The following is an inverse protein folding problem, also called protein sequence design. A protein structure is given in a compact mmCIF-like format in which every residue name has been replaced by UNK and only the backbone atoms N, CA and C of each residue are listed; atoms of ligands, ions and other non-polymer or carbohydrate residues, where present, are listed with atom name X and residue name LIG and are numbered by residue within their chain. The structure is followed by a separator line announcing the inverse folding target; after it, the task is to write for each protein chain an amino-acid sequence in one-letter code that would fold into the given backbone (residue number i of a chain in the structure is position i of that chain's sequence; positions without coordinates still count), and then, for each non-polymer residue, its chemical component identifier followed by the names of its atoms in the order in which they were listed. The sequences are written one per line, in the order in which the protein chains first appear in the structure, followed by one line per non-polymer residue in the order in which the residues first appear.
data_IF_667308451249
#
_entry.id   IF_667308451249
#
_cell.length_a   1.000
_cell.length_b   1.000
_cell.length_c   1.000
_cell.angle_alpha   90.00
_cell.angle_beta   90.00
_cell.angle_gamma   90.00
#
_symmetry.space_group_name_H-M   'P 1'
#
loop_
_entity.id
_entity.type
_entity.pdbx_description
1 polymer ?
#
# COMPACT_ATOMS: atom_id res chain seq x y z
N UNK A 1 -6.63 -19.40 15.12
CA UNK A 1 -5.23 -18.92 14.80
C UNK A 1 -4.95 -17.37 14.96
N UNK A 2 -3.96 -16.90 15.77
CA UNK A 2 -3.63 -15.33 15.67
C UNK A 2 -3.65 -15.16 13.64
N UNK A 3 -4.18 -13.86 13.08
CA UNK A 3 -4.08 -13.18 11.78
C UNK A 3 -2.86 -13.55 11.78
N UNK A 4 -2.23 -13.86 10.96
CA UNK A 4 -0.68 -13.83 10.35
C UNK A 4 -0.19 -12.63 9.57
N UNK A 5 -1.28 -11.86 9.17
CA UNK A 5 -1.26 -10.41 8.66
C UNK A 5 -0.59 -9.41 9.58
N UNK A 6 0.03 -8.61 9.09
CA UNK A 6 0.24 -7.10 9.69
C UNK A 6 -0.83 -6.31 10.53
N UNK A 7 -0.43 -6.36 11.84
CA UNK A 7 -2.18 -5.46 12.13
C UNK A 7 -2.45 -3.75 12.09
N UNK A 8 -3.47 -3.59 12.08
CA UNK A 8 -3.05 -2.22 12.14
C UNK A 8 -2.75 -0.99 12.83
N UNK A 9 -1.83 -0.49 12.81
CA UNK A 9 -1.10 0.60 14.05
C UNK A 9 -2.04 2.01 14.47
N UNK A 10 -3.06 1.31 15.36
CA UNK A 10 -3.31 2.31 16.28
C UNK A 10 -2.30 3.62 16.66
N UNK A 11 -3.01 4.48 17.48
CA UNK A 11 -2.59 5.91 17.75
C UNK A 11 -3.52 6.71 18.75
N UNK A 12 -3.61 6.01 20.21
CA UNK A 12 -4.19 6.74 20.89
C UNK A 12 -4.45 8.23 21.16
N UNK A 13 -3.56 8.37 21.04
CA UNK A 13 -3.02 10.10 21.46
C UNK A 13 -3.51 11.15 20.51
N UNK A 14 -3.47 10.47 19.04
CA UNK A 14 -4.47 11.26 18.05
C UNK A 14 -5.58 11.38 18.10
N UNK A 15 -6.56 11.02 18.81
CA UNK A 15 -8.12 11.01 19.34
C UNK A 15 -8.17 12.63 19.70
N UNK A 16 -7.41 13.14 20.59
CA UNK A 16 -7.58 14.14 21.27
C UNK A 16 -6.82 15.25 20.92
N UNK A 17 -5.96 15.05 20.15
CA UNK A 17 -4.71 16.21 19.19
C UNK A 17 -5.43 17.17 18.30
N UNK A 18 -5.19 18.08 18.97
CA UNK A 18 -5.37 19.31 17.60
C UNK A 18 -4.18 19.94 17.44
N UNK A 19 -4.43 20.40 15.74
CA UNK A 19 -3.16 21.24 14.86
C UNK A 19 -3.08 22.72 15.89
N UNK A 20 -1.74 22.92 16.42
CA UNK A 20 -1.90 24.53 17.28
C UNK A 20 -1.99 25.55 16.06
N UNK A 21 -2.01 26.60 16.66
CA UNK A 21 -2.68 27.37 15.90
C UNK A 21 -1.14 27.76 15.05
N UNK A 22 -1.13 28.46 14.01
CA UNK A 22 0.01 28.51 12.71
C UNK A 22 1.10 27.41 12.25
N UNK A 23 0.51 26.28 12.82
CA UNK A 23 0.86 25.55 11.98
C UNK A 23 0.19 25.00 10.91
N UNK A 24 -1.28 25.46 10.92
CA UNK A 24 -1.74 24.80 9.74
C UNK A 24 -1.18 25.80 8.71
N UNK A 25 -1.04 24.86 7.52
CA UNK A 25 -0.88 25.57 6.04
C UNK A 25 -1.78 25.94 5.28
N UNK A 26 -2.44 26.93 6.16
CA UNK A 26 -3.09 28.61 5.50
C UNK A 26 -2.64 29.39 4.95
N UNK A 27 -1.17 29.31 4.64
CA UNK A 27 -0.63 30.03 3.47
C UNK A 27 -0.33 29.71 2.22
N UNK A 28 -0.61 28.27 1.72
CA UNK A 28 -0.85 27.73 0.57
C UNK A 28 -2.52 27.73 -0.15
N UNK A 29 -3.49 27.48 1.01
CA UNK A 29 -4.65 27.80 0.01
C UNK A 29 -5.02 28.80 -0.54
N UNK A 30 -4.38 29.91 -0.62
CA UNK A 30 -4.53 31.03 -1.45
C UNK A 30 -3.84 31.58 -2.97
N UNK A 31 -3.48 30.08 -2.84
CA UNK A 31 -2.61 30.40 -4.56
C UNK A 31 -3.36 29.58 -5.33
N UNK A 32 -4.17 28.14 -5.15
CA UNK A 32 -4.37 27.39 -5.34
C UNK A 32 -6.30 27.46 -6.16
N UNK A 33 -6.90 28.53 -5.74
CA UNK A 33 -7.68 28.68 -6.51
C UNK A 33 -7.82 29.20 -8.05
N UNK A 34 -7.90 28.26 -9.19
CA UNK A 34 -7.60 28.30 -10.48
C UNK A 34 -8.81 27.95 -10.68
N UNK A 35 -10.20 28.08 -11.13
CA UNK A 35 -11.08 27.62 -11.75
C UNK A 35 -11.39 26.10 -12.81
N UNK A 36 -10.83 24.86 -11.72
CA UNK A 36 -11.45 23.60 -12.19
C UNK A 36 -12.76 23.58 -11.43
N UNK A 37 -13.33 22.49 -11.73
CA UNK A 37 -14.37 21.91 -11.56
C UNK A 37 -13.99 21.30 -10.16
N UNK A 38 -14.82 21.45 -9.11
CA UNK A 38 -14.52 20.14 -7.75
C UNK A 38 -14.23 18.86 -7.82
N UNK A 39 -13.39 18.32 -8.12
CA UNK A 39 -13.06 16.50 -7.82
C UNK A 39 -14.44 15.99 -7.44
N UNK A 40 -15.01 15.23 -7.74
CA UNK A 40 -16.49 14.35 -7.59
C UNK A 40 -16.00 14.01 -6.03
N UNK A 41 -17.40 13.67 -5.11
CA UNK A 41 -17.26 13.00 -4.61
C UNK A 41 -18.66 11.91 -4.52
N UNK A 42 -18.15 10.33 -4.91
CA UNK A 42 -18.98 9.50 -5.22
C UNK A 42 -19.46 8.61 -4.05
N UNK A 43 -21.22 8.56 -3.61
CA UNK A 43 -21.68 7.79 -2.95
C UNK A 43 -21.36 5.95 -2.96
N UNK A 44 -21.12 5.45 -2.65
CA UNK A 44 -20.68 4.02 -2.46
C UNK A 44 -21.58 3.26 -1.84
N UNK A 45 -22.95 3.11 -2.02
CA UNK A 45 -24.00 2.87 -0.82
C UNK A 45 -23.97 1.18 -0.59
N UNK A 46 -23.26 0.41 -1.78
CA UNK A 46 -23.24 -1.00 -1.44
C UNK A 46 -22.39 -1.42 -0.85
N UNK A 47 -21.06 -0.84 -0.82
CA UNK A 47 -19.89 -0.96 0.23
C UNK A 47 -20.19 -0.33 1.85
N UNK A 48 -21.33 0.68 1.86
CA UNK A 48 -21.27 1.18 3.06
C UNK A 48 -21.91 -0.33 4.22
N UNK A 49 -23.16 -1.02 3.69
CA UNK A 49 -23.60 -2.35 4.28
C UNK A 49 -22.60 -2.82 4.51
N UNK A 50 -21.81 -3.26 3.42
CA UNK A 50 -20.45 -4.35 3.73
C UNK A 50 -19.71 -3.95 4.82
N UNK A 51 -19.04 -2.70 4.70
CA UNK A 51 -18.30 -2.23 5.90
C UNK A 51 -19.63 -2.12 7.54
N UNK A 52 -20.61 -1.69 7.32
CA UNK A 52 -21.15 -1.70 8.50
C UNK A 52 -21.42 -0.20 9.15
N UNK A 53 -21.32 0.33 8.28
CA UNK A 53 -21.54 1.69 8.07
C UNK A 53 -22.82 2.59 7.63
N UNK A 54 -22.90 4.30 7.75
CA UNK A 54 -23.95 5.20 7.22
C UNK A 54 -24.07 4.74 5.66
N UNK A 55 -22.45 5.94 5.59
CA UNK A 55 -22.42 5.75 4.08
C UNK A 55 -21.00 5.92 3.61
N UNK A 56 -20.62 5.36 2.49
CA UNK A 56 -19.19 5.46 2.33
C UNK A 56 -18.99 6.18 0.81
N UNK A 57 -18.04 7.57 0.83
CA UNK A 57 -18.12 8.16 -0.34
C UNK A 57 -17.01 8.28 -0.92
N UNK A 58 -16.18 7.94 -2.39
CA UNK A 58 -14.71 8.34 -3.21
C UNK A 58 -14.73 9.26 -3.61
N UNK A 59 -13.73 10.04 -2.37
CA UNK A 59 -13.43 11.62 -3.30
C UNK A 59 -12.09 11.06 -4.36
N UNK A 60 -12.61 11.32 -5.79
CA UNK A 60 -12.42 10.68 -6.91
C UNK A 60 -11.56 11.94 -7.41
N UNK A 61 -9.88 11.90 -7.56
CA UNK A 61 -9.34 13.08 -7.88
C UNK A 61 -8.68 12.96 -9.23
N UNK A 62 -9.94 13.72 -10.24
CA UNK A 62 -9.21 13.91 -11.73
C UNK A 62 -8.57 14.81 -11.84
N UNK A 63 -7.28 14.08 -12.68
CA UNK A 63 -6.79 15.23 -12.88
C UNK A 63 -6.21 16.46 -12.53
N UNK A 64 -6.22 17.30 -11.63
CA UNK A 64 -6.31 18.34 -11.00
C UNK A 64 -5.23 18.86 -10.38
N UNK A 65 -3.89 17.54 -10.91
CA UNK A 65 -2.77 17.80 -10.26
C UNK A 65 -2.03 17.92 -11.46
N UNK A 66 -2.39 17.82 -12.92
CA UNK A 66 -1.54 17.89 -13.44
C UNK A 66 -0.94 19.07 -14.02
N UNK A 67 -1.98 20.16 -13.59
CA UNK A 67 -1.04 21.31 -13.01
C UNK A 67 -1.09 21.66 -11.72
N UNK A 68 -0.47 20.91 -11.21
CA UNK A 68 0.25 21.47 -9.89
C UNK A 68 1.62 20.51 -9.38
N UNK A 69 2.31 20.66 -10.74
CA UNK A 69 3.20 21.08 -11.10
C UNK A 69 3.60 19.20 -10.74
N UNK A 70 2.65 18.34 -11.25
CA UNK A 70 2.95 16.94 -11.44
C UNK A 70 3.57 16.64 -12.78
N UNK A 71 4.45 16.93 -13.31
CA UNK A 71 5.06 16.96 -14.18
C UNK A 71 6.26 16.04 -13.15
N UNK A 72 5.91 15.49 -12.00
CA UNK A 72 6.09 14.52 -12.15
C UNK A 72 6.14 13.17 -13.21
N UNK A 73 6.66 12.97 -14.01
CA UNK A 73 6.79 11.48 -14.84
C UNK A 73 6.77 10.36 -13.90
N UNK A 74 5.43 9.52 -14.89
CA UNK A 74 5.87 8.10 -13.75
C UNK A 74 7.47 8.20 -13.30
N UNK A 75 7.37 8.18 -11.95
CA UNK A 75 8.52 7.61 -11.30
C UNK A 75 9.14 6.99 -12.21
N UNK A 76 10.69 7.15 -12.51
CA UNK A 76 11.61 6.73 -13.53
C UNK A 76 11.64 5.13 -13.53
N UNK A 77 10.78 4.59 -14.30
CA UNK A 77 10.64 3.36 -14.67
C UNK A 77 11.91 2.65 -14.80
N UNK A 78 12.90 3.42 -14.76
CA UNK A 78 14.41 2.91 -14.71
C UNK A 78 15.37 3.35 -13.69
N UNK A 79 15.27 2.93 -12.67
CA UNK A 79 15.75 2.74 -11.41
C UNK A 79 16.43 1.21 -11.11
N UNK A 80 17.61 0.90 -12.12
CA UNK A 80 18.26 -0.14 -12.45
C UNK A 80 19.29 -0.17 -11.43
N UNK A 81 19.26 0.70 -10.58
CA UNK A 81 20.56 0.91 -9.23
C UNK A 81 19.60 -0.37 -8.08
N UNK A 82 19.84 -1.44 -8.43
CA UNK A 82 19.45 -2.11 -7.06
C UNK A 82 20.66 -2.52 -6.26
N UNK A 83 21.96 -1.79 -6.98
CA UNK A 83 23.31 -1.91 -6.49
C UNK A 83 23.42 -1.29 -5.02
N UNK A 84 23.96 -1.93 -3.86
CA UNK A 84 23.96 -1.14 -2.49
C UNK A 84 25.41 -0.28 -2.49
N UNK A 85 25.89 0.11 -3.59
CA UNK A 85 26.42 1.16 -3.69
C UNK A 85 26.26 2.26 -5.07
N UNK A 86 26.20 3.60 -4.52
CA UNK A 86 25.31 4.88 -5.13
C UNK A 86 24.93 4.73 -6.15
N UNK A 87 23.62 5.69 -5.61
CA UNK A 87 22.41 6.34 -6.92
C UNK A 87 21.35 6.29 -6.20
N UNK A 88 21.11 5.73 -5.42
CA UNK A 88 19.29 6.24 -5.06
C UNK A 88 18.86 7.57 -3.96
N UNK A 89 18.57 8.63 -4.57
CA UNK A 89 18.62 9.63 -4.21
C UNK A 89 17.92 9.66 -2.94
N UNK A 90 19.07 10.42 -1.24
CA UNK A 90 18.83 10.34 -0.51
C UNK A 90 17.30 11.31 -0.14
N UNK A 91 16.55 10.87 0.88
CA UNK A 91 15.38 11.38 0.76
C UNK A 91 15.21 13.10 1.53
N UNK A 92 16.74 13.31 2.30
CA UNK A 92 17.04 14.79 2.41
C UNK A 92 17.54 15.82 1.17
N UNK A 93 17.81 15.46 0.22
CA UNK A 93 18.25 15.71 -1.25
C UNK A 93 17.58 16.03 -2.05
N UNK A 94 16.48 15.63 -1.89
CA UNK A 94 15.10 16.29 -2.90
C UNK A 94 13.80 16.77 -2.08
N UNK A 95 13.89 18.51 -2.21
CA UNK A 95 12.51 18.62 -1.47
C UNK A 95 11.36 17.66 -1.97
N UNK A 96 11.01 17.17 -1.28
CA UNK A 96 9.69 16.10 -1.89
C UNK A 96 8.71 16.96 -1.57
N UNK A 97 8.48 17.85 -2.63
CA UNK A 97 6.76 18.99 -2.50
C UNK A 97 6.14 19.04 -1.92
N UNK A 98 5.53 19.12 -0.66
CA UNK A 98 4.83 19.15 0.24
C UNK A 98 3.61 19.44 -0.88
N UNK A 99 2.85 18.30 -1.57
CA UNK A 99 1.37 18.74 -1.80
C UNK A 99 0.36 19.10 -0.93
N UNK A 100 -0.45 20.55 -1.32
CA UNK A 100 -1.17 20.93 -0.70
C UNK A 100 -2.93 20.31 -0.97
N UNK A 101 -3.24 19.69 -0.09
CA UNK A 101 -4.22 18.84 -0.47
C UNK A 101 -5.51 19.32 0.33
N UNK A 102 -5.11 20.87 1.04
CA UNK A 102 -6.48 21.56 1.77
C UNK A 102 -7.51 21.75 0.45
N UNK A 103 -6.95 22.12 -0.87
CA UNK A 103 -8.40 22.63 -1.57
C UNK A 103 -9.20 21.23 -1.55
N UNK A 104 -8.89 20.02 -1.72
CA UNK A 104 -9.37 18.76 -1.63
C UNK A 104 -10.23 17.94 -0.51
N UNK A 105 -9.69 18.84 0.60
CA UNK A 105 -10.44 18.60 1.97
C UNK A 105 -11.62 19.74 2.33
N UNK A 106 -11.36 20.87 1.69
CA UNK A 106 -12.30 21.79 1.69
C UNK A 106 -13.70 21.10 0.83
N UNK A 107 -13.02 20.97 -0.69
CA UNK A 107 -14.36 20.52 -1.16
C UNK A 107 -14.99 19.43 -1.09
N UNK A 108 -14.26 18.33 -0.22
CA UNK A 108 -14.95 17.58 0.74
C UNK A 108 -16.29 17.86 1.66
N UNK A 109 -15.35 18.61 2.50
CA UNK A 109 -16.46 19.57 3.51
C UNK A 109 -17.74 20.02 2.70
N UNK A 110 -17.55 20.47 1.85
CA UNK A 110 -18.30 21.66 1.10
C UNK A 110 -19.22 20.67 0.64
N UNK A 111 -18.97 19.22 -0.34
CA UNK A 111 -19.71 18.29 -0.88
C UNK A 111 -20.63 17.65 0.49
N UNK A 112 -20.12 17.45 1.22
CA UNK A 112 -21.17 16.82 2.74
C UNK A 112 -22.12 17.69 3.22
N UNK A 113 -21.79 19.06 3.14
CA UNK A 113 -22.28 20.21 3.88
C UNK A 113 -22.46 20.22 5.45
N UNK A 114 -23.94 20.06 5.96
CA UNK A 114 -23.94 20.14 7.30
C UNK A 114 -23.35 18.93 8.02
N UNK A 115 -22.69 18.05 7.00
CA UNK A 115 -22.06 16.31 7.52
C UNK A 115 -20.75 16.50 7.79
N UNK A 116 -20.54 16.03 8.66
CA UNK A 116 -19.06 15.73 8.92
C UNK A 116 -18.33 14.06 8.32
N UNK A 117 -17.23 13.51 8.09
CA UNK A 117 -16.64 12.34 7.64
C UNK A 117 -16.59 11.98 9.11
N UNK A 118 -16.82 11.27 9.63
CA UNK A 118 -16.37 10.55 11.10
C UNK A 118 -14.90 9.59 10.87
N UNK A 119 -14.89 9.25 9.49
CA UNK A 119 -13.31 8.90 9.35
C UNK A 119 -12.87 8.86 7.90
N UNK A 120 -11.52 9.48 7.29
CA UNK A 120 -11.19 9.29 6.84
C UNK A 120 -10.09 8.16 6.24
N UNK A 121 -9.95 7.76 5.07
CA UNK A 121 -9.18 6.30 4.91
C UNK A 121 -8.62 6.85 4.00
N UNK A 122 -7.24 7.28 3.45
CA UNK A 122 -5.90 7.66 2.55
C UNK A 122 -4.64 7.53 2.34
N UNK A 123 -3.98 7.30 1.44
CA UNK A 123 -2.47 7.79 0.86
C UNK A 123 -1.95 8.40 2.37
N UNK A 124 -0.83 7.99 2.27
CA UNK A 124 -0.04 8.85 3.82
C UNK A 124 0.02 10.51 3.44
N UNK A 125 0.10 10.82 2.45
CA UNK A 125 0.66 12.56 1.82
C UNK A 125 -0.99 13.13 2.15
N UNK A 126 -1.74 12.79 1.55
CA UNK A 126 -3.13 13.23 1.79
C UNK A 126 -3.74 12.73 2.48
N UNK A 127 -3.50 12.08 3.77
CA UNK A 127 -3.78 11.47 5.63
C UNK A 127 -3.33 12.88 6.29
N UNK A 128 -2.13 13.18 5.42
CA UNK A 128 -1.82 14.31 6.43
C UNK A 128 -2.28 15.59 6.00
N UNK A 129 -2.91 15.95 4.89
CA UNK A 129 -3.83 17.15 4.11
C UNK A 129 -4.88 17.19 5.08
N UNK A 130 -5.66 15.75 5.59
CA UNK A 130 -6.51 15.48 6.27
C UNK A 130 -6.44 15.99 7.25
N UNK A 131 -5.63 15.76 7.92
CA UNK A 131 -5.23 15.96 9.63
C UNK A 131 -5.27 16.97 9.53
N UNK A 132 -4.52 17.91 9.15
CA UNK A 132 -4.14 19.57 8.63
C UNK A 132 -5.86 20.31 8.60
N UNK A 133 -6.55 19.94 8.14
CA UNK A 133 -8.07 20.32 8.18
C UNK A 133 -9.02 19.90 8.60
N UNK A 134 -9.03 18.80 9.03
CA UNK A 134 -10.50 18.27 9.89
C UNK A 134 -10.06 18.24 11.63
N UNK A 135 -8.45 18.03 11.87
CA UNK A 135 -8.25 17.95 13.20
C UNK A 135 -7.77 19.29 14.11
N UNK A 136 -8.04 20.31 13.06
CA UNK A 136 -8.12 22.06 13.27
C UNK A 136 -8.81 22.72 14.76
N UNK A 137 -8.11 23.39 15.58
CA UNK A 137 -8.85 23.46 17.02
C UNK A 137 -9.93 24.54 16.82
N UNK A 138 -10.21 24.93 16.30
CA UNK A 138 -11.79 25.95 15.60
C UNK A 138 -12.37 24.67 15.66
N UNK A 139 -12.59 23.35 15.40
CA UNK A 139 -13.60 22.54 15.09
C UNK A 139 -14.12 22.10 16.13
N UNK A 140 -15.68 21.70 16.46
CA UNK A 140 -16.06 20.91 17.78
C UNK A 140 -16.31 19.12 17.30
N UNK A 141 -15.98 18.70 16.06
CA UNK A 141 -15.81 17.14 16.25
C UNK A 141 -14.82 16.75 15.69
N UNK A 142 -14.44 15.51 15.85
CA UNK A 142 -13.84 14.48 15.62
C UNK A 142 -13.44 13.61 15.05
N UNK A 143 -13.48 14.28 13.50
CA UNK A 143 -12.71 13.23 12.38
C UNK A 143 -11.55 12.53 12.66
N UNK A 144 -11.65 11.35 12.53
CA UNK A 144 -10.45 10.05 12.63
C UNK A 144 -10.27 9.47 11.44
N UNK A 145 -8.57 9.89 11.18
CA UNK A 145 -8.02 9.77 10.18
C UNK A 145 -6.77 8.66 9.46
N UNK A 146 -7.05 7.69 8.63
CA UNK A 146 -6.40 6.36 8.56
C UNK A 146 -5.60 6.41 7.04
N UNK A 147 -4.53 6.00 7.35
CA UNK A 147 -3.26 6.32 6.57
C UNK A 147 -2.98 4.49 5.95
N UNK A 148 -3.32 4.75 4.66
CA UNK A 148 -2.91 3.24 3.71
C UNK A 148 -1.44 3.47 3.24
N UNK A 149 -0.59 2.33 3.18
CA UNK A 149 0.36 2.07 2.66
C UNK A 149 0.56 0.52 1.73
N UNK A 150 1.20 0.65 0.57
CA UNK A 150 1.72 -1.05 0.34
C UNK A 150 2.01 -1.61 1.59
N UNK A 151 2.02 -3.20 1.43
CA UNK A 151 2.91 -3.52 2.22
C UNK A 151 4.25 -3.49 1.86
N UNK A 152 4.66 -3.68 1.34
CA UNK A 152 6.11 -3.76 0.70
C UNK A 152 6.74 -2.52 0.67
N UNK A 153 5.92 -1.02 1.32
CA UNK A 153 6.16 0.69 1.07
C UNK A 153 6.05 1.14 2.11
N UNK A 154 5.69 0.40 3.31
CA UNK A 154 5.17 1.26 4.46
C UNK A 154 5.80 1.83 5.57
N UNK A 155 6.52 3.11 4.94
CA UNK A 155 7.36 3.89 5.56
C UNK A 155 6.67 4.85 6.95
N UNK A 156 5.32 5.19 7.38
CA UNK A 156 4.90 5.59 7.90
C UNK A 156 4.57 4.72 9.24
N UNK A 157 4.26 3.50 8.58
CA UNK A 157 3.66 2.05 9.50
C UNK A 157 4.67 1.87 10.20
N UNK A 158 6.07 1.59 9.51
CA UNK A 158 7.51 1.37 10.39
C UNK A 158 7.69 2.70 11.32
N UNK A 159 7.72 3.72 10.98
CA UNK A 159 8.16 4.67 11.70
C UNK A 159 7.29 5.11 12.92
N UNK A 160 5.69 4.80 12.93
CA UNK A 160 5.05 4.47 14.15
C UNK A 160 5.58 3.69 14.71
N UNK A 161 5.70 2.44 15.00
CA UNK A 161 6.46 1.09 15.50
C UNK A 161 7.84 1.40 15.85
N UNK A 162 8.64 2.38 15.67
CA UNK A 162 9.86 2.84 16.26
C UNK A 162 9.86 4.36 16.66
N UNK A 163 8.81 5.00 16.97
CA UNK A 163 8.39 6.34 17.44
C UNK A 163 9.38 7.52 16.83
N UNK A 164 10.34 7.59 15.55
CA UNK A 164 10.63 7.88 14.66
C UNK A 164 10.83 8.00 13.27
N UNK A 165 10.94 9.18 12.63
CA UNK A 165 10.94 9.27 11.43
C UNK A 165 12.19 7.87 10.52
N UNK A 166 11.88 7.44 9.68
CA UNK A 166 12.75 6.20 9.33
C UNK A 166 12.70 5.97 7.67
N UNK A 167 13.14 5.93 7.21
CA UNK A 167 13.71 5.35 5.62
C UNK A 167 14.28 3.70 5.65
N UNK A 168 13.01 3.02 4.85
CA UNK A 168 13.11 1.74 4.99
C UNK A 168 13.75 1.26 3.39
N UNK A 169 14.00 -0.23 3.07
CA UNK A 169 14.00 -0.29 1.88
C UNK A 169 12.68 -0.95 1.37
N UNK A 170 12.03 -0.72 -0.26
CA UNK A 170 11.14 -0.98 -0.89
C UNK A 170 11.22 -1.77 -1.67
N UNK A 171 10.39 -2.91 -1.55
CA UNK A 171 9.84 -3.66 -3.02
C UNK A 171 9.48 -3.85 -3.84
N UNK A 172 9.17 -4.62 -5.02
CA UNK A 172 7.97 -4.13 -6.52
C UNK A 172 6.18 -3.65 -5.60
N UNK A 173 5.74 -2.73 -6.04
CA UNK A 173 4.29 -2.64 -5.99
C UNK A 173 3.59 -2.28 -7.19
N UNK A 174 2.32 -2.99 -7.36
CA UNK A 174 1.92 -2.07 -8.29
C UNK A 174 0.96 -0.58 -7.92
N UNK A 175 1.25 -0.55 -7.18
CA UNK A 175 0.99 1.31 -6.21
C UNK A 175 1.84 1.98 -6.53
N UNK A 176 2.37 2.16 -7.52
CA UNK A 176 3.94 2.49 -7.80
C UNK A 176 3.91 4.07 -7.04
N UNK A 177 2.91 4.92 -7.26
CA UNK A 177 2.68 6.17 -6.65
C UNK A 177 2.84 6.28 -5.21
N UNK A 178 2.71 5.21 -4.81
CA UNK A 178 2.87 5.06 -3.04
C UNK A 178 4.24 4.33 -2.82
N UNK A 179 4.78 4.00 -3.42
CA UNK A 179 6.17 3.29 -3.34
C UNK A 179 7.25 4.00 -3.14
N UNK A 180 7.27 4.44 -1.26
CA UNK A 180 7.97 5.66 -0.76
C UNK A 180 8.72 4.65 0.12
N UNK A 181 9.98 5.14 0.61
CA UNK A 181 10.80 4.73 1.51
C UNK A 181 11.04 5.48 2.57
N UNK A 182 10.29 7.07 2.65
CA UNK A 182 10.48 7.63 3.86
C UNK A 182 9.18 8.57 3.79
N UNK A 183 8.83 9.40 4.95
CA UNK A 183 7.77 10.10 4.63
C UNK A 183 8.58 11.65 4.19
N UNK A 184 7.94 12.53 3.45
CA UNK A 184 8.18 14.28 3.16
C UNK A 184 9.15 14.69 4.39
N UNK A 185 10.05 15.42 4.34
CA UNK A 185 10.34 16.26 5.23
C UNK A 185 9.24 17.49 6.25
N UNK A 186 9.33 16.95 7.20
CA UNK A 186 8.42 18.11 8.20
C UNK A 186 6.86 17.44 8.29
N UNK A 187 6.59 16.21 7.38
CA UNK A 187 5.44 15.34 8.22
C UNK A 187 5.64 15.00 9.16
N UNK A 188 6.43 14.32 9.70
CA UNK A 188 6.85 13.42 10.95
C UNK A 188 5.66 13.35 12.02
N UNK A 189 6.05 15.35 12.50
CA UNK A 189 5.09 15.85 13.72
C UNK A 189 3.94 15.99 13.51
N UNK A 190 3.52 15.88 12.45
CA UNK A 190 1.93 15.94 12.14
C UNK A 190 1.48 14.33 11.59
N UNK A 191 1.95 13.71 11.41
CA UNK A 191 1.69 12.38 11.37
C UNK A 191 1.63 11.67 12.52
N UNK A 192 2.64 11.49 13.23
CA UNK A 192 2.60 10.88 14.50
C UNK A 192 1.69 11.20 15.78
N UNK A 193 1.13 12.60 15.35
CA UNK A 193 0.66 13.49 16.73
C UNK A 193 -1.20 13.23 16.07
N UNK A 194 -1.57 13.04 14.78
CA UNK A 194 -2.41 13.12 14.02
C UNK A 194 -3.37 12.11 13.56
N UNK A 195 -2.50 11.34 13.28
CA UNK A 195 -3.18 9.97 12.14
C UNK A 195 -3.71 9.21 13.69
N UNK A 196 -4.73 8.72 13.30
CA UNK A 196 -5.72 7.33 14.23
C UNK A 196 -5.05 6.19 14.01
N UNK A 197 -5.10 5.88 12.54
CA UNK A 197 -4.96 4.67 12.35
C UNK A 197 -3.51 4.74 11.06
N UNK A 198 -2.66 3.48 11.14
CA UNK A 198 -2.00 2.90 10.16
C UNK A 198 -2.06 1.83 9.67
N UNK A 199 -2.50 2.18 8.12
CA UNK A 199 -2.69 0.42 7.56
C UNK A 199 -1.80 0.23 6.39
N UNK A 200 -1.53 -1.04 5.83
CA UNK A 200 -1.32 -1.57 4.83
C UNK A 200 -1.75 -2.67 4.02
N UNK A 201 -1.43 -2.35 2.53
CA UNK A 201 -2.41 -3.72 1.78
C UNK A 201 -1.66 -4.09 0.83
N UNK A 202 -1.70 -5.25 0.68
CA UNK A 202 -1.20 -5.83 -0.68
C UNK A 202 -1.74 -5.39 -1.87
N UNK A 203 -1.00 -5.57 -2.76
CA UNK A 203 -1.24 -5.62 -4.47
C UNK A 203 -2.44 -6.56 -4.80
N UNK A 204 -2.82 -7.16 -4.24
CA UNK A 204 -3.81 -8.38 -4.73
C UNK A 204 -5.19 -7.59 -4.21
N UNK A 205 -4.82 -6.92 -2.83
CA UNK A 205 -6.62 -6.26 -2.32
C UNK A 205 -6.40 -5.24 -3.29
N UNK A 206 -4.98 -4.11 -3.17
CA UNK A 206 -5.64 -3.03 -4.20
C UNK A 206 -6.06 -3.50 -5.54
N UNK A 207 -5.64 -4.27 -6.09
CA UNK A 207 -6.61 -5.29 -7.32
C UNK A 207 -7.43 -5.05 -7.29
N UNK A 208 -7.99 -5.81 -6.28
CA UNK A 208 -9.73 -6.46 -6.00
C UNK A 208 -10.41 -4.93 -5.85
N UNK A 209 -10.12 -4.17 -5.22
CA UNK A 209 -10.31 -3.21 -5.49
C UNK A 209 -10.61 -2.23 -6.46
N UNK A 210 -9.42 -2.15 -7.02
CA UNK A 210 -9.88 -1.37 -8.40
C UNK A 210 -10.67 -1.81 -9.28
N UNK A 211 -10.96 -3.74 -9.50
CA UNK A 211 -12.07 -4.27 -9.81
C UNK A 211 -13.37 -3.31 -9.79
N UNK A 212 -13.67 -3.39 -8.13
CA UNK A 212 -14.77 -3.22 -7.83
C UNK A 212 -15.25 -1.38 -7.88
N UNK A 213 -13.98 -0.74 -7.86
CA UNK A 213 -14.16 0.75 -8.09
C UNK A 213 -14.48 0.84 -9.41
N UNK A 214 -14.41 0.01 -10.67
CA UNK A 214 -14.57 -0.34 -11.99
C UNK A 214 -16.20 -0.92 -11.81
N UNK A 215 -16.28 -1.43 -11.27
CA UNK A 215 -18.00 -1.95 -11.55
C UNK A 215 -18.82 -0.89 -11.33
N UNK A 216 -18.12 0.43 -10.33
CA UNK A 216 -19.01 1.71 -9.93
C UNK A 216 -18.50 2.61 -10.86
N UNK A 217 -17.67 2.69 -12.08
CA UNK A 217 -17.97 3.63 -13.17
C UNK A 217 -16.51 4.84 -12.61
N UNK A 218 -15.79 4.14 -11.36
CA UNK A 218 -15.11 4.67 -10.68
C UNK A 218 -13.24 4.73 -11.42
N UNK A 219 -12.90 5.02 -12.29
CA UNK A 219 -11.70 4.84 -12.87
C UNK A 219 -10.54 5.32 -11.46
N UNK A 220 -9.91 4.35 -11.27
CA UNK A 220 -8.88 4.05 -9.99
C UNK A 220 -7.83 3.09 -10.94
N UNK A 221 -7.01 3.62 -11.33
CA UNK A 221 -5.82 2.78 -10.88
C UNK A 221 -5.07 2.35 -9.20
N UNK A 222 -4.27 0.93 -8.80
CA UNK A 222 -4.15 0.64 -7.50
C UNK A 222 -3.71 1.46 -6.58
N UNK A 223 -2.87 2.67 -6.48
CA UNK A 223 -2.74 3.59 -5.76
C UNK A 223 -3.82 4.65 -5.38
N UNK A 224 -4.80 4.82 -6.34
CA UNK A 224 -6.29 5.38 -6.02
C UNK A 224 -7.42 3.81 -5.47
N UNK A 225 -7.16 2.77 -5.50
CA UNK A 225 -7.87 1.61 -5.00
C UNK A 225 -7.71 1.66 -3.48
N UNK A 226 -5.70 1.78 -3.02
CA UNK A 226 -5.48 1.25 -2.00
C UNK A 226 -6.63 1.52 -0.79
N UNK A 227 -6.99 3.41 -0.54
CA UNK A 227 -7.92 3.26 0.41
C UNK A 227 -9.43 2.74 0.76
N UNK A 228 -9.66 2.30 -0.54
CA UNK A 228 -10.73 0.82 -0.55
C UNK A 228 -10.43 0.06 0.15
N UNK A 229 -9.15 -0.93 -0.39
CA UNK A 229 -8.36 -2.30 0.22
C UNK A 229 -8.50 -1.71 1.56
N UNK A 230 -8.04 -1.11 2.10
CA UNK A 230 -8.11 -0.56 3.58
C UNK A 230 -8.74 -0.91 4.32
N UNK A 231 -9.77 0.12 3.71
CA UNK A 231 -11.58 0.11 4.05
C UNK A 231 -11.82 -1.34 4.58
N UNK A 232 -12.01 -2.21 3.42
CA UNK A 232 -12.36 -3.54 3.14
C UNK A 232 -11.39 -4.50 4.36
N UNK A 233 -10.25 -4.20 5.02
CA UNK A 233 -9.66 -4.97 5.37
C UNK A 233 -9.96 -4.79 6.87
N UNK A 234 -10.81 -3.97 7.22
CA UNK A 234 -11.01 -3.61 8.52
C UNK A 234 -12.13 -4.35 9.40
N UNK A 235 -11.80 -5.17 10.73
CA UNK A 235 -12.24 -6.16 11.19
C UNK A 235 -12.91 -5.24 12.26
N UNK A 236 -13.92 -6.05 12.53
CA UNK A 236 -15.00 -6.02 13.84
C UNK A 236 -13.90 -5.29 14.81
N UNK A 237 -13.01 -5.32 15.21
CA UNK A 237 -12.36 -4.96 16.70
C UNK A 237 -11.57 -3.91 16.16
N UNK A 238 -10.86 -3.47 14.98
CA UNK A 238 -10.81 -2.06 13.98
C UNK A 238 -11.45 -1.54 13.93
N UNK A 239 -12.55 -1.39 13.70
CA UNK A 239 -14.21 -0.63 13.37
C UNK A 239 -14.09 0.14 14.90
N UNK A 240 -14.26 -0.76 16.03
CA UNK A 240 -14.76 -0.40 17.34
C UNK A 240 -13.53 0.67 17.32
N UNK A 241 -12.45 0.68 17.20
CA UNK A 241 -11.25 0.82 17.64
C UNK A 241 -10.96 2.41 17.02
N UNK A 242 -11.49 2.27 15.79
CA UNK A 242 -11.93 4.11 14.71
C UNK A 242 -13.09 4.49 15.53
N UNK A 243 -13.68 3.81 16.32
CA UNK A 243 -15.24 4.40 16.76
C UNK A 243 -16.64 4.15 15.70
N UNK A 244 -16.30 3.83 14.45
CA UNK A 244 -17.00 3.38 13.68
C UNK A 244 -18.73 2.60 14.15
N UNK A 245 -19.96 3.32 13.59
CA UNK A 245 -20.61 2.46 14.03
C UNK A 245 -21.93 2.85 12.55
N UNK A 246 -23.01 2.69 12.72
CA UNK A 246 -24.22 2.23 11.64
C UNK A 246 -24.18 3.77 10.91
N UNK A 247 -24.43 4.67 12.05
CA UNK A 247 -24.63 6.28 11.84
C UNK A 247 -23.46 6.80 10.93
N UNK A 248 -21.93 6.13 11.09
CA UNK A 248 -20.94 6.42 10.49
C UNK A 248 -20.63 7.27 9.12
N UNK A 249 -19.91 8.43 8.69
CA UNK A 249 -20.20 8.49 7.26
C UNK A 249 -18.39 8.30 7.32
N UNK A 250 -18.02 7.85 6.33
CA UNK A 250 -16.53 7.49 5.43
C UNK A 250 -16.37 7.97 4.49
N UNK A 251 -15.13 8.72 4.54
CA UNK A 251 -14.76 9.33 3.59
C UNK A 251 -13.33 8.16 2.34
N UNK A 252 -13.61 7.52 1.30
CA UNK A 252 -11.90 7.12 0.96
C UNK A 252 -11.94 8.18 -0.03
N UNK A 253 -9.91 8.40 -0.07
CA UNK A 253 -9.66 9.19 -0.85
C UNK A 253 -9.18 8.63 -1.54
N UNK A 254 -9.26 8.72 -3.50
CA UNK A 254 -9.07 8.01 -4.50
C UNK A 254 -8.27 8.63 -5.64
N UNK A 255 -7.18 9.01 -5.24
CA UNK A 255 -6.42 9.54 -6.26
C UNK A 255 -6.20 8.86 -7.63
N UNK A 256 -6.61 9.67 -8.72
CA UNK A 256 -6.33 8.72 -9.90
C UNK A 256 -4.64 8.92 -10.35
N UNK A 257 -4.31 7.38 -11.02
CA UNK A 257 -2.89 7.26 -11.09
C UNK A 257 -3.21 6.56 -12.44
N UNK A 258 -2.93 6.40 -13.45
CA UNK A 258 -2.13 6.07 -14.60
C UNK A 258 -2.97 4.88 -15.59
N UNK A 259 -3.65 5.07 -16.34
CA UNK A 259 -3.85 3.94 -17.15
C UNK A 259 -2.26 2.95 -18.08
N UNK A 260 -1.52 2.68 -16.55
CA UNK A 260 -0.81 2.08 -16.89
C UNK A 260 -1.39 0.13 -16.80
N UNK A 261 -1.19 -0.50 -17.73
CA UNK A 261 -1.30 -1.73 -17.53
C UNK A 261 -0.25 -2.33 -16.82
N UNK A 262 -0.77 -3.70 -15.76
CA UNK A 262 -0.14 -3.93 -14.90
C UNK A 262 -0.42 -6.07 -14.64
N UNK A 263 0.11 -6.44 -14.26
CA UNK A 263 0.40 -8.09 -14.32
C UNK A 263 -0.46 -7.86 -12.77
N UNK A 264 -2.12 -8.87 -12.79
CA UNK A 264 -2.30 -9.14 -11.53
C UNK A 264 -1.43 -9.83 -11.07
N UNK A 265 -1.23 -9.25 -9.89
CA UNK A 265 -0.78 -9.23 -8.22
C UNK A 265 -1.25 -11.21 -7.90
N UNK A 266 -0.62 -11.75 -7.20
CA UNK A 266 -1.13 -13.16 -6.57
C UNK A 266 -1.62 -13.02 -5.25
N UNK A 267 -2.36 -13.51 -4.75
CA UNK A 267 -3.03 -13.13 -3.53
C UNK A 267 -1.84 -13.86 -2.50
N UNK A 268 -1.49 -13.52 -1.71
CA UNK A 268 -0.24 -13.27 -0.02
C UNK A 268 -0.95 -13.73 1.06
N UNK A 269 -2.05 -13.77 0.90
CA UNK A 269 -2.87 -14.28 2.38
C UNK A 269 -2.84 -15.63 2.69
N UNK A 270 -2.72 -16.42 1.71
CA UNK A 270 -2.82 -17.77 2.05
C UNK A 270 -1.68 -18.32 3.09
N UNK A 271 -1.67 -18.91 4.10
CA UNK A 271 -1.55 -19.51 5.35
C UNK A 271 -0.79 -21.38 4.84
N UNK A 272 -1.78 -22.05 4.04
CA UNK A 272 -1.46 -22.73 3.59
C UNK A 272 -0.52 -23.31 2.58
N UNK A 273 0.49 -24.33 3.13
CA UNK A 273 1.69 -24.29 2.38
C UNK A 273 1.39 -25.38 0.76
N UNK A 274 0.23 -25.69 0.77
CA UNK A 274 0.10 -26.14 -0.43
C UNK A 274 -0.97 -25.05 -1.37
N UNK A 275 -1.39 -23.84 -0.96
CA UNK A 275 -1.77 -23.21 -1.87
C UNK A 275 -0.69 -21.78 -2.37
N UNK A 276 0.21 -22.08 -0.93
CA UNK A 276 1.45 -21.03 -1.39
C UNK A 276 2.04 -21.56 -2.15
N UNK A 277 2.32 -23.18 -2.72
CA UNK A 277 3.09 -24.05 -3.69
C UNK A 277 2.53 -23.84 -4.92
N UNK A 278 1.12 -23.78 -4.91
CA UNK A 278 0.47 -23.73 -6.13
C UNK A 278 0.66 -22.73 -6.65
N UNK A 279 0.64 -21.19 -5.73
CA UNK A 279 0.93 -19.83 -6.48
C UNK A 279 2.23 -19.68 -6.79
N UNK A 280 3.56 -20.46 -6.07
CA UNK A 280 4.87 -20.37 -6.55
C UNK A 280 4.76 -21.02 -8.16
N UNK A 281 3.75 -22.13 -7.66
CA UNK A 281 4.30 -22.79 -9.59
C UNK A 281 3.31 -22.03 -10.60
N UNK A 282 2.27 -21.56 -10.17
CA UNK A 282 2.13 -20.75 -10.97
C UNK A 282 2.54 -19.33 -11.74
N UNK A 283 3.92 -18.54 -10.96
CA UNK A 283 4.09 -17.76 -11.03
C UNK A 283 5.51 -18.57 -11.79
N UNK A 284 5.57 -18.04 -13.23
CA UNK A 284 6.55 -18.45 -14.29
C UNK A 284 7.91 -17.78 -13.69
N UNK A 285 8.53 -18.48 -13.53
CA UNK A 285 10.18 -18.22 -12.95
C UNK A 285 11.16 -19.35 -13.89
N UNK A 286 10.81 -19.52 -15.20
CA UNK A 286 11.65 -20.22 -16.38
C UNK A 286 12.95 -19.78 -16.15
N UNK A 287 14.02 -20.76 -16.97
CA UNK A 287 15.09 -20.38 -16.67
C UNK A 287 15.37 -19.16 -17.80
N UNK A 288 16.11 -17.87 -17.45
CA UNK A 288 16.57 -17.20 -18.87
C UNK A 288 17.41 -17.52 -19.39
N UNK A 289 18.21 -18.71 -19.36
CA UNK A 289 19.00 -19.39 -20.29
C UNK A 289 19.04 -20.46 -20.83
N UNK A 290 17.86 -21.51 -20.02
CA UNK A 290 17.85 -22.53 -20.72
C UNK A 290 16.30 -22.82 -21.37
N UNK A 291 17.09 -23.21 -22.40
CA UNK A 291 15.48 -23.79 -23.49
C UNK A 291 15.83 -22.88 -24.92
N UNK A 292 14.79 -22.73 -25.89
CA UNK A 292 14.64 -22.33 -27.04
C UNK A 292 14.08 -21.11 -26.91
N UNK A 293 13.31 -20.85 -25.47
CA UNK A 293 12.65 -19.19 -24.98
C UNK A 293 13.48 -18.98 -23.76
N UNK A 294 13.43 -17.95 -23.81
CA UNK A 294 14.24 -17.15 -22.62
C UNK A 294 12.89 -16.92 -22.17
N UNK A 295 13.01 -17.94 -20.62
CA UNK A 295 11.72 -17.45 -19.70
C UNK A 295 12.15 -15.87 -18.73
N UNK A 296 11.25 -15.69 -17.94
CA UNK A 296 11.18 -14.24 -17.35
C UNK A 296 12.27 -14.43 -16.26
N UNK A 297 12.68 -15.42 -15.68
CA UNK A 297 13.86 -15.47 -14.38
C UNK A 297 13.20 -15.01 -13.08
N UNK A 298 14.00 -15.02 -12.24
CA UNK A 298 13.97 -15.24 -10.79
C UNK A 298 12.79 -14.01 -9.99
N UNK A 299 12.39 -12.69 -10.69
CA UNK A 299 12.42 -11.74 -10.23
C UNK A 299 11.23 -11.61 -9.95
N UNK A 300 9.57 -12.32 -10.66
CA UNK A 300 8.24 -12.11 -10.12
C UNK A 300 8.27 -13.03 -8.73
N UNK A 301 8.63 -14.12 -9.13
CA UNK A 301 8.06 -15.09 -8.19
C UNK A 301 9.45 -14.57 -6.35
N UNK A 302 10.12 -13.94 -6.61
CA UNK A 302 11.15 -12.99 -5.58
C UNK A 302 10.17 -12.07 -5.05
N UNK A 303 9.54 -11.27 -6.13
CA UNK A 303 8.43 -10.45 -5.50
C UNK A 303 7.41 -10.49 -4.83
N UNK A 304 6.83 -11.77 -5.60
CA UNK A 304 5.78 -12.88 -4.63
C UNK A 304 6.53 -13.11 -2.75
N UNK A 305 7.70 -13.89 -3.02
CA UNK A 305 8.07 -14.64 -1.67
C UNK A 305 8.03 -12.67 -0.75
N UNK A 306 8.60 -11.46 -0.88
CA UNK A 306 8.97 -10.38 0.02
C UNK A 306 7.25 -10.03 -0.08
N UNK A 307 6.48 -9.88 -0.78
CA UNK A 307 5.28 -9.22 -0.21
C UNK A 307 4.38 -10.73 0.42
N UNK A 308 4.53 -11.64 0.06
CA UNK A 308 4.12 -12.83 1.25
C UNK A 308 4.85 -12.58 2.67
N UNK A 309 6.39 -12.32 2.68
CA UNK A 309 6.55 -11.98 3.84
C UNK A 309 6.60 -10.60 4.39
N UNK A 310 6.15 -9.41 4.16
CA UNK A 310 5.81 -7.93 4.33
C UNK A 310 4.52 -7.80 4.34
N UNK A 311 3.36 -8.78 4.15
CA UNK A 311 2.06 -8.87 4.57
C UNK A 311 1.67 -9.00 5.76
N UNK A 312 2.52 -10.27 6.25
CA UNK A 312 3.31 -11.15 7.26
C UNK A 312 3.72 -9.59 8.57
N UNK A 313 4.06 -8.90 8.20
CA UNK A 313 5.27 -8.12 8.51
C UNK A 313 7.06 -8.21 9.42
N UNK A 314 7.04 -9.78 8.34
CA UNK A 314 8.62 -9.89 8.93
C UNK A 314 9.56 -9.42 8.02
N UNK A 315 10.40 -8.97 8.50
CA UNK A 315 11.08 -8.15 8.22
C UNK A 315 11.78 -8.54 6.94
N UNK A 316 11.94 -7.76 5.62
CA UNK A 316 12.20 -8.51 4.41
C UNK A 316 13.51 -7.88 3.60
N UNK A 317 14.57 -8.36 3.36
CA UNK A 317 15.54 -8.09 2.45
C UNK A 317 15.59 -8.45 1.02
N UNK A 318 16.08 -7.35 0.07
CA UNK A 318 16.10 -8.02 -0.99
C UNK A 318 17.54 -7.74 -1.44
N UNK A 319 18.27 -8.72 -2.44
CA UNK A 319 19.81 -8.91 -2.41
C UNK A 319 20.28 -9.10 -3.71
N UNK A 320 20.46 -8.36 -4.65
CA UNK A 320 20.76 -8.30 -6.24
C UNK A 320 21.63 -8.03 -6.46
N UNK A 321 23.35 -8.97 -6.18
CA UNK A 321 23.92 -8.89 -6.74
C UNK A 321 24.41 -8.94 -8.18
N UNK A 322 23.24 -9.68 -9.17
CA UNK A 322 23.21 -9.82 -10.55
C UNK A 322 21.82 -9.65 -10.84
N UNK A 323 21.54 -8.51 -11.59
CA UNK A 323 20.77 -8.16 -12.48
C UNK A 323 19.44 -9.34 -12.85
N UNK A 324 18.73 -9.39 -12.34
CA UNK A 324 17.74 -10.72 -12.54
C UNK A 324 17.71 -12.04 -12.01
N UNK A 325 18.80 -11.28 -10.91
CA UNK A 325 19.18 -12.55 -10.16
C UNK A 325 18.51 -12.61 -8.32
N UNK A 326 17.42 -11.96 -8.00
CA UNK A 326 17.66 -11.38 -6.51
C UNK A 326 17.43 -13.02 -5.73
N UNK A 327 17.67 -12.35 -4.43
CA UNK A 327 17.66 -13.87 -3.50
C UNK A 327 16.58 -12.90 -2.11
N UNK A 328 15.66 -13.36 -1.64
CA UNK A 328 14.84 -12.75 -0.85
C UNK A 328 15.48 -13.07 0.71
N UNK A 329 15.62 -12.38 1.95
CA UNK A 329 15.96 -13.12 3.33
C UNK A 329 15.08 -12.58 3.83
N UNK A 330 13.99 -13.14 5.34
CA UNK A 330 13.17 -12.72 5.34
C UNK A 330 13.63 -12.96 7.11
N UNK A 331 13.54 -12.00 7.87
CA UNK A 331 14.12 -11.67 9.69
C UNK A 331 13.11 -11.91 10.58
N UNK A 332 12.69 -13.04 11.24
CA UNK A 332 11.90 -12.95 12.52
C UNK A 332 12.85 -12.44 13.85
N UNK A 333 12.49 -11.87 14.74
CA UNK A 333 13.14 -11.89 15.77
C UNK A 333 12.72 -12.55 17.19
N UNK A 334 13.55 -13.48 17.63
CA UNK A 334 12.94 -14.36 18.38
C UNK A 334 13.37 -13.73 20.15
N UNK A 335 12.94 -14.11 20.94
CA UNK A 335 12.93 -13.77 22.46
C UNK A 335 13.87 -13.53 23.29
N UNK A 336 15.20 -14.31 22.43
CA UNK A 336 16.13 -14.72 23.21
C UNK A 336 17.77 -13.74 23.51
N UNK A 337 17.35 -12.51 23.10
CA UNK A 337 18.20 -11.20 23.62
C UNK A 337 19.67 -11.26 22.52
N UNK A 338 20.45 -10.33 23.18
CA UNK A 338 21.95 -10.48 22.98
C UNK A 338 22.28 -11.85 23.16
N UNK A 339 23.35 -12.08 21.71
CA UNK A 339 23.91 -13.17 21.66
C UNK A 339 23.16 -14.71 21.88
N UNK A 340 21.97 -14.49 21.26
CA UNK A 340 21.14 -15.68 21.32
C UNK A 340 21.85 -16.58 19.64
N UNK A 341 21.74 -17.89 19.65
CA UNK A 341 21.40 -18.10 18.43
C UNK A 341 20.85 -17.89 17.30
N UNK A 342 20.90 -17.25 16.12
CA UNK A 342 19.90 -17.67 14.93
C UNK A 342 19.92 -18.93 14.41
N UNK A 343 19.07 -19.26 14.01
CA UNK A 343 18.47 -20.27 13.27
C UNK A 343 18.14 -19.78 11.44
N UNK A 344 18.81 -20.37 10.54
CA UNK A 344 18.62 -19.86 9.05
C UNK A 344 18.31 -21.32 8.51
N UNK A 345 16.97 -20.64 8.13
CA UNK A 345 16.24 -21.65 7.04
C UNK A 345 16.75 -21.15 5.64
N UNK A 346 17.76 -21.94 4.58
CA UNK A 346 17.63 -21.68 2.84
C UNK A 346 17.05 -22.54 1.88
N UNK A 347 16.23 -21.90 1.22
CA UNK A 347 15.18 -22.46 0.68
C UNK A 347 16.19 -21.69 -1.16
N UNK A 348 15.66 -22.72 -1.95
CA UNK A 348 16.16 -22.14 -3.49
C UNK A 348 15.09 -22.24 -3.92
N UNK A 349 15.07 -20.74 -5.24
CA UNK A 349 14.12 -20.61 -5.93
C UNK A 349 14.25 -20.62 -7.47
N UNK A 350 13.74 -21.74 -7.87
CA UNK A 350 14.03 -22.98 -8.68
C UNK A 350 13.89 -22.52 -10.13
N UNK A 351 14.70 -22.16 -11.03
CA UNK A 351 14.26 -21.52 -12.52
C UNK A 351 14.69 -23.14 -13.69
N UNK A 352 13.41 -23.40 -13.71
CA UNK A 352 13.50 -24.86 -15.08
C UNK A 352 13.25 -23.81 -16.42
N UNK A 353 13.44 -25.26 -17.36
CA UNK A 353 12.59 -24.63 -18.74
C UNK A 353 11.07 -25.49 -18.74
N UNK A 354 10.34 -24.44 -19.23
CA UNK A 354 8.81 -25.14 -19.51
C UNK A 354 8.49 -26.06 -20.42
N UNK A 355 10.34 -26.50 -21.23
CA UNK A 355 9.94 -27.42 -22.24
C UNK A 355 9.62 -28.39 -21.93
N UNK A 356 8.91 -29.63 -22.87
CA UNK A 356 9.12 -30.68 -22.54
C UNK A 356 8.11 -31.53 -21.81
N UNK A 357 7.40 -30.35 -21.08
CA UNK A 357 5.64 -30.89 -20.29
C UNK A 357 4.29 -31.15 -21.29
N UNK A 358 3.89 -32.03 -21.39
CA UNK A 358 2.99 -32.51 -22.01
C UNK A 358 1.84 -31.88 -21.36
N UNK A 359 1.30 -31.32 -19.91
CA UNK A 359 0.34 -30.60 -20.03
C UNK A 359 1.15 -28.90 -19.53
N UNK A 360 0.40 -28.09 -19.35
CA UNK A 360 0.62 -26.95 -18.58
C UNK A 360 1.40 -27.18 -17.17
N UNK A 361 2.64 -26.62 -17.40
CA UNK A 361 3.56 -27.09 -16.45
C UNK A 361 3.47 -25.63 -14.89
N UNK A 362 2.59 -24.51 -15.37
CA UNK A 362 1.81 -23.61 -14.70
C UNK A 362 0.85 -23.71 -14.08
N UNK A 363 0.09 -24.90 -14.30
CA UNK A 363 -1.88 -24.75 -13.50
C UNK A 363 -1.63 -25.26 -12.42
N UNK A 364 -0.93 -25.06 -11.52
CA UNK A 364 -0.52 -25.48 -10.31
C UNK A 364 -1.69 -26.77 -9.58
N UNK A 365 -2.15 -27.78 -10.39
CA UNK A 365 -3.06 -28.89 -10.12
C UNK A 365 -2.10 -29.66 -9.40
N UNK A 366 -2.91 -30.47 -8.40
CA UNK A 366 -2.41 -31.53 -7.26
C UNK A 366 -2.85 -32.62 -8.31
N UNK A 367 -2.18 -33.93 -8.85
CA UNK A 367 -2.47 -35.30 -9.53
C UNK A 367 -1.95 -36.08 -8.38
N UNK A 368 -2.79 -37.00 -7.85
CA UNK A 368 -2.23 -38.38 -7.40
C UNK A 368 -1.77 -38.05 -5.97
N UNK A 369 -1.82 -36.75 -5.37
CA UNK A 369 -1.38 -36.78 -4.16
C UNK A 369 -0.11 -35.39 -3.92
N UNK A 370 0.28 -35.06 -5.61
CA UNK A 370 1.43 -34.19 -5.66
C UNK A 370 0.78 -32.89 -6.45
N UNK A 371 1.59 -31.91 -6.02
CA UNK A 371 1.45 -30.74 -7.29
C UNK A 371 2.33 -31.15 -8.18
N UNK A 372 1.59 -30.42 -9.33
CA UNK A 372 2.09 -31.14 -10.75
C UNK A 372 3.54 -29.61 -10.76
N UNK A 373 4.72 -29.74 -10.03
CA UNK A 373 5.59 -29.54 -10.05
C UNK A 373 6.22 -30.52 -9.43
N UNK A 374 7.44 -30.83 -10.60
CA UNK A 374 8.75 -31.74 -10.34
C UNK A 374 7.37 -33.99 -10.46
N UNK A 375 7.60 -33.65 -11.84
CA UNK A 375 7.89 -34.81 -12.26
C UNK A 375 8.49 -35.33 -13.51
N UNK A 376 9.34 -34.86 -13.74
CA UNK A 376 10.41 -35.62 -14.56
C UNK A 376 10.84 -36.74 -14.14
N UNK A 377 9.73 -38.14 -14.21
CA UNK A 377 10.24 -39.26 -14.59
C UNK A 377 10.21 -39.68 -16.37
N UNK A 378 11.05 -38.80 -17.38
CA UNK A 378 11.39 -40.17 -18.40
C UNK A 378 11.92 -41.44 -17.58
#
# INVERSE_FOLDING_TARGET
MASTRRVVAFNAQATSWRIPPGLSYQKLQQKFQNGADPAPLIDLREIADEIGVGTVHAKVLTNCYTALGANASPIDVNEDSINGSHGLVDCHTRPQESYDYSVLMQETEEQLGSYRPDLIVAPVDIARGAISHFKSESRAFSTAVSAVEPDTAACLFKSLAIGESTTITTTHTIMTELRKRCLPTGSWDILKQGIDASLTVSDFEAHQAVLYLQSHGIQAGPAGAASLAALKRLTISDKKALGLTRDSIVVISCPMTSDATYDTPHDVSADDPILITQTLVRTNSASPTLGSVAGPGETVVAQYIASWLEHRDIATHWIESVKGRPSVVGVIRGSGGDGAKSLMLNGHIDTVTLMGYKDDPLSGKIINGKSMVVDQRI
#
